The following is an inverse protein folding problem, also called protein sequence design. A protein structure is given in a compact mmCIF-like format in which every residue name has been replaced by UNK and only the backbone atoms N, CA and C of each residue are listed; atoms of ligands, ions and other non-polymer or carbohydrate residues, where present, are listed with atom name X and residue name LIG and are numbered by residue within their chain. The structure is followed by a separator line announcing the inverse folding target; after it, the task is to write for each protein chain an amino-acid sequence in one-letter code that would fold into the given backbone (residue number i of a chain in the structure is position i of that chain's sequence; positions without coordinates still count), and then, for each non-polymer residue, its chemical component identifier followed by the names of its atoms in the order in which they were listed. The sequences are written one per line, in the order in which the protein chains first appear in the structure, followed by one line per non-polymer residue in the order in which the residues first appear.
data_IF_771982056078
#
_entry.id   IF_771982056078
#
_cell.length_a   1.000
_cell.length_b   1.000
_cell.length_c   1.000
_cell.angle_alpha   90.00
_cell.angle_beta   90.00
_cell.angle_gamma   90.00
#
_symmetry.space_group_name_H-M   'P 1'
#
loop_
_entity.id
_entity.type
_entity.pdbx_description
1 polymer ?
#
# COMPACT_ATOMS: atom_id res chain seq x y z
N UNK A 1 -21.84 -5.18 23.89
CA UNK A 1 -21.18 -4.77 22.86
C UNK A 1 -21.85 -4.72 20.92
N UNK A 2 -21.33 -3.85 20.33
CA UNK A 2 -21.93 -3.99 18.94
C UNK A 2 -21.63 -5.30 18.27
N UNK A 3 -22.36 -6.12 18.04
CA UNK A 3 -21.54 -7.04 16.69
C UNK A 3 -21.11 -6.82 15.82
N UNK A 4 -19.78 -7.46 15.19
CA UNK A 4 -18.80 -7.62 14.37
C UNK A 4 -19.76 -7.47 12.94
N UNK A 5 -19.24 -6.56 11.95
CA UNK A 5 -20.15 -6.33 10.85
C UNK A 5 -18.96 -6.63 9.48
N UNK A 6 -18.95 -7.75 8.35
CA UNK A 6 -17.80 -7.74 7.94
C UNK A 6 -18.34 -6.91 6.81
N UNK A 7 -19.45 -5.85 6.31
CA UNK A 7 -19.79 -5.70 5.08
C UNK A 7 -18.15 -4.53 4.64
N UNK A 8 -18.26 -3.61 5.42
CA UNK A 8 -17.08 -2.47 5.07
C UNK A 8 -15.43 -3.42 4.46
N UNK A 9 -15.50 -4.11 5.16
CA UNK A 9 -14.02 -4.86 5.32
C UNK A 9 -14.70 -5.93 3.40
N UNK A 10 -15.33 -6.20 3.31
CA UNK A 10 -15.81 -6.77 2.07
C UNK A 10 -15.97 -5.66 0.99
N UNK A 11 -16.34 -4.95 0.98
CA UNK A 11 -17.00 -3.90 0.00
C UNK A 11 -15.43 -2.80 -0.07
N UNK A 12 -14.38 -2.83 0.52
CA UNK A 12 -13.38 -2.73 0.71
C UNK A 12 -12.61 -3.43 -0.27
N UNK A 13 -12.60 -4.59 0.45
CA UNK A 13 -11.65 -5.47 -0.48
C UNK A 13 -11.89 -5.85 -2.01
N UNK A 14 -13.66 -5.68 -2.42
CA UNK A 14 -13.92 -5.70 -3.48
C UNK A 14 -13.64 -4.72 -4.29
N UNK A 15 -13.73 -3.59 -4.12
CA UNK A 15 -13.03 -1.90 -4.37
C UNK A 15 -11.64 -2.47 -4.81
N UNK A 16 -10.65 -2.45 -3.97
CA UNK A 16 -9.69 -2.79 -4.42
C UNK A 16 -9.06 -3.84 -5.15
N UNK A 17 -9.34 -5.36 -5.02
CA UNK A 17 -9.60 -6.17 -6.46
C UNK A 17 -9.80 -5.48 -7.17
N UNK A 18 -11.38 -5.12 -7.22
CA UNK A 18 -11.66 -4.43 -8.95
C UNK A 18 -10.44 -3.59 -9.03
N UNK A 19 -9.68 -2.57 -8.66
CA UNK A 19 -9.31 -1.64 -9.17
C UNK A 19 -7.75 -2.19 -9.59
N UNK A 20 -7.40 -3.05 -8.49
CA UNK A 20 -6.13 -3.91 -9.06
C UNK A 20 -6.40 -4.80 -10.26
N UNK A 21 -7.49 -5.41 -10.52
CA UNK A 21 -7.78 -6.03 -11.60
C UNK A 21 -7.77 -5.35 -12.92
N UNK A 22 -8.58 -4.08 -12.50
CA UNK A 22 -8.34 -3.36 -13.89
C UNK A 22 -6.77 -2.75 -14.05
N UNK A 23 -6.10 -2.10 -13.18
CA UNK A 23 -4.37 -1.98 -13.58
C UNK A 23 -3.70 -2.78 -13.95
N UNK A 24 -3.73 -4.06 -13.50
CA UNK A 24 -3.19 -5.25 -14.32
C UNK A 24 -3.44 -5.30 -15.75
N UNK A 25 -4.53 -5.01 -16.43
CA UNK A 25 -5.11 -5.30 -17.81
C UNK A 25 -4.72 -4.14 -17.88
N UNK A 26 -4.31 -3.07 -17.85
CA UNK A 26 -4.25 -1.64 -18.80
C UNK A 26 -2.46 -1.12 -19.13
N UNK A 27 -2.45 -0.62 -19.84
CA UNK A 27 -0.97 0.00 -20.14
C UNK A 27 -0.18 0.72 -19.09
N UNK A 28 0.74 0.80 -19.78
CA UNK A 28 1.85 1.55 -18.21
C UNK A 28 3.09 1.13 -18.03
N UNK A 29 4.04 1.37 -17.71
CA UNK A 29 5.06 0.50 -16.89
C UNK A 29 5.33 0.04 -16.17
N UNK A 30 5.58 -1.24 -16.71
CA UNK A 30 5.17 -2.60 -16.32
C UNK A 30 5.82 -2.75 -14.99
N UNK A 31 7.24 -2.36 -13.71
CA UNK A 31 7.14 -2.25 -12.95
C UNK A 31 6.16 -1.77 -12.00
N UNK A 32 6.16 -0.33 -12.34
CA UNK A 32 4.88 0.41 -11.48
C UNK A 32 3.55 0.00 -11.26
N UNK A 33 2.81 -0.69 -12.34
CA UNK A 33 1.95 -1.50 -12.73
C UNK A 33 1.94 -2.86 -11.75
N UNK A 34 3.11 -3.45 -11.90
CA UNK A 34 3.43 -4.71 -10.76
C UNK A 34 3.36 -4.30 -9.40
N UNK A 35 3.49 -2.97 -9.08
CA UNK A 35 3.87 -3.18 -7.69
C UNK A 35 2.26 -1.93 -6.90
N UNK A 36 1.78 -1.62 -7.91
CA UNK A 36 0.26 -1.01 -7.19
C UNK A 36 -0.51 -2.24 -7.52
N UNK A 37 -0.50 -3.06 -8.23
CA UNK A 37 -1.05 -3.96 -7.92
C UNK A 37 -0.92 -5.25 -7.51
N UNK A 38 0.03 -5.63 -6.67
CA UNK A 38 0.43 -5.80 -5.47
C UNK A 38 0.19 -5.55 -4.01
N UNK A 39 0.20 -4.21 -3.53
CA UNK A 39 0.03 -3.28 -3.06
C UNK A 39 -1.71 -3.60 -2.99
N UNK A 40 -2.39 -3.34 -4.28
CA UNK A 40 -3.61 -3.25 -4.06
C UNK A 40 -4.21 -4.40 -3.49
N UNK A 41 -3.16 -5.81 -3.96
CA UNK A 41 -3.99 -7.36 -3.71
C UNK A 41 -4.02 -7.39 -2.24
N UNK A 42 -2.97 -6.81 -1.35
CA UNK A 42 -2.63 -6.81 -0.34
C UNK A 42 -3.16 -6.34 0.70
N UNK A 43 -3.57 -4.77 0.51
CA UNK A 43 -5.29 -4.30 1.03
C UNK A 43 -6.35 -5.12 1.16
N UNK A 44 -6.93 -5.73 -0.01
CA UNK A 44 -7.48 -5.79 -0.46
C UNK A 44 -7.59 -7.63 0.48
N UNK A 45 -6.32 -8.34 0.85
CA UNK A 45 -6.17 -9.87 1.46
C UNK A 45 -6.42 -9.20 2.50
N UNK A 46 -5.29 -8.22 3.58
CA UNK A 46 -6.09 -7.85 4.71
C UNK A 46 -7.60 -7.77 4.78
N UNK A 47 -8.22 -7.30 4.67
CA UNK A 47 -9.94 -7.16 4.05
C UNK A 47 -10.81 -8.28 4.52
N UNK A 48 -10.17 -9.38 3.56
CA UNK A 48 -10.65 -10.64 3.68
C UNK A 48 -10.05 -11.75 4.94
N UNK A 49 -8.80 -11.30 5.28
CA UNK A 49 -8.20 -12.22 6.43
C UNK A 49 -8.90 -11.25 7.72
N UNK A 50 -9.35 -10.11 7.87
CA UNK A 50 -9.84 -9.58 9.36
C UNK A 50 -11.21 -10.54 9.19
N UNK A 51 -11.94 -10.44 7.89
CA UNK A 51 -12.89 -11.27 8.00
C UNK A 51 -13.15 -12.80 8.42
N UNK A 52 -12.54 -13.39 7.95
CA UNK A 52 -11.67 -14.90 8.71
C UNK A 52 -11.13 -14.96 10.11
N UNK A 53 -10.52 -13.74 10.71
CA UNK A 53 -10.18 -13.68 11.83
C UNK A 53 -11.51 -13.30 12.92
N UNK A 54 -12.59 -12.17 12.08
CA UNK A 54 -13.82 -11.80 13.51
C UNK A 54 -14.64 -13.51 13.11
N UNK A 55 -14.36 -14.10 12.21
CA UNK A 55 -15.29 -15.40 12.07
C UNK A 55 -14.59 -16.73 13.18
N UNK A 56 -13.83 -16.78 13.33
CA UNK A 56 -13.14 -17.29 14.65
C UNK A 56 -11.69 -16.71 15.49
N UNK A 57 -12.39 -15.79 16.21
CA UNK A 57 -11.67 -15.05 16.82
C UNK A 57 -10.70 -15.84 18.03
N UNK A 58 -10.64 -16.98 18.51
CA UNK A 58 -9.86 -17.56 19.12
C UNK A 58 -8.53 -18.39 18.37
N UNK A 59 -8.55 -18.19 16.79
CA UNK A 59 -7.85 -18.87 16.40
C UNK A 59 -6.91 -17.89 16.12
N UNK A 60 -5.51 -17.93 16.19
CA UNK A 60 -4.53 -17.34 16.37
C UNK A 60 -4.06 -17.04 14.52
N UNK A 61 -4.02 -17.89 13.62
CA UNK A 61 -3.68 -18.43 12.23
C UNK A 61 -4.06 -17.09 11.64
N UNK A 62 -5.33 -17.41 11.14
CA UNK A 62 -5.68 -15.52 10.40
C UNK A 62 -5.01 -14.57 10.90
N UNK A 63 -4.67 -14.13 12.42
CA UNK A 63 -4.44 -12.66 13.19
C UNK A 63 -3.20 -12.79 12.55
N UNK A 64 -2.16 -13.98 12.61
CA UNK A 64 -0.63 -13.79 12.19
C UNK A 64 -0.54 -13.70 10.61
N UNK A 65 -1.57 -14.69 9.83
CA UNK A 65 -1.65 -13.95 8.33
C UNK A 65 -1.84 -12.52 8.14
N UNK A 66 -2.95 -12.28 9.08
CA UNK A 66 -3.13 -10.11 8.53
C UNK A 66 -1.65 -9.58 8.86
N UNK A 67 -0.64 -10.17 9.94
CA UNK A 67 0.15 -9.38 10.09
C UNK A 67 1.51 -9.72 8.93
N UNK A 68 1.51 -10.85 8.29
CA UNK A 68 2.36 -11.83 7.63
C UNK A 68 1.98 -11.04 5.84
N UNK A 69 0.65 -10.56 6.36
CA UNK A 69 0.23 -9.79 4.99
C UNK A 69 0.45 -8.46 4.91
N UNK A 70 0.31 -7.78 5.60
CA UNK A 70 0.29 -6.23 5.80
C UNK A 70 1.63 -5.76 5.72
N UNK A 71 2.85 -6.77 6.61
CA UNK A 71 4.03 -5.95 6.33
C UNK A 71 5.01 -5.69 5.32
N UNK A 72 4.48 -6.37 3.97
CA UNK A 72 4.45 -5.97 2.56
C UNK A 72 4.64 -5.13 2.09
N UNK A 73 3.29 -4.47 2.38
CA UNK A 73 3.05 -2.90 2.47
C UNK A 73 3.98 -2.07 2.25
N UNK A 74 4.62 -1.52 3.23
CA UNK A 74 5.84 -0.51 3.36
C UNK A 74 6.82 -0.76 2.31
N UNK A 75 7.35 -1.60 2.03
CA UNK A 75 8.72 -2.42 1.41
C UNK A 75 7.82 -1.97 -0.17
N UNK A 76 6.63 -2.67 -0.32
CA UNK A 76 6.70 -2.44 -1.69
C UNK A 76 6.02 -1.45 -2.15
N UNK A 77 5.57 -0.05 -1.31
CA UNK A 77 5.34 1.44 -1.60
C UNK A 77 7.08 1.94 -1.58
N UNK A 78 7.57 1.51 -1.08
CA UNK A 78 9.06 2.15 -1.44
C UNK A 78 9.81 1.63 -2.41
N UNK A 79 9.07 0.82 -3.12
CA UNK A 79 10.12 -0.17 -4.31
C UNK A 79 9.09 0.33 -5.46
N UNK A 80 7.81 0.76 -4.99
CA UNK A 80 7.00 1.93 -5.69
C UNK A 80 7.49 3.15 -6.30
N UNK A 81 8.04 4.08 -5.14
CA UNK A 81 8.92 5.61 -5.34
C UNK A 81 10.30 5.17 -6.50
N UNK A 82 10.71 3.96 -5.99
CA UNK A 82 11.99 3.71 -6.66
C UNK A 82 11.87 3.93 -7.97
N UNK A 83 10.95 2.90 -8.38
CA UNK A 83 10.24 2.84 -9.59
C UNK A 83 10.13 3.67 -10.42
N UNK A 84 9.13 4.54 -9.72
CA UNK A 84 8.90 6.17 -10.37
C UNK A 84 10.08 7.24 -10.39
N UNK A 85 11.20 6.85 -9.50
CA UNK A 85 12.48 7.57 -9.39
C UNK A 85 13.43 7.00 -10.96
N UNK A 86 12.82 5.96 -11.61
CA UNK A 86 14.16 5.82 -12.36
C UNK A 86 14.92 5.09 -11.84
N UNK A 87 14.61 3.88 -10.88
CA UNK A 87 15.46 3.24 -10.23
C UNK A 87 16.53 3.63 -8.92
N UNK A 88 16.75 4.86 -8.74
CA UNK A 88 17.16 5.69 -7.66
C UNK A 88 18.30 5.43 -7.16
N UNK A 89 19.23 5.95 -6.28
CA UNK A 89 20.45 5.78 -5.70
C UNK A 89 20.52 4.46 -5.64
N UNK A 90 21.99 3.94 -5.55
CA UNK A 90 22.54 2.45 -4.67
C UNK A 90 21.89 1.96 -3.15
N UNK A 91 21.92 3.17 -2.70
CA UNK A 91 21.77 3.54 -1.00
C UNK A 91 20.20 2.71 -0.74
N UNK A 92 19.40 3.83 -2.25
CA UNK A 92 17.98 3.80 -1.85
C UNK A 92 17.69 2.28 -2.06
N UNK A 93 18.21 1.55 -3.11
CA UNK A 93 17.76 0.14 -3.69
C UNK A 93 17.88 -0.46 -2.26
N UNK A 94 19.21 -0.43 -1.48
CA UNK A 94 19.75 -1.34 -0.31
C UNK A 94 18.45 -1.20 0.98
N UNK A 95 18.35 0.00 0.61
CA UNK A 95 17.64 0.23 1.91
C UNK A 95 16.03 -0.49 1.95
N UNK A 96 15.24 -0.51 0.70
CA UNK A 96 14.17 -0.96 0.21
C UNK A 96 14.70 -2.78 0.52
N UNK A 97 15.54 -3.16 -0.30
CA UNK A 97 16.13 -4.71 -0.37
C UNK A 97 16.29 -5.24 1.36
N UNK A 98 16.67 -4.30 2.00
CA UNK A 98 16.73 -4.38 3.69
C UNK A 98 15.21 -4.69 4.31
N UNK A 99 14.21 -3.40 3.52
CA UNK A 99 13.02 -3.75 4.13
C UNK A 99 12.73 -4.73 3.80
N UNK A 100 12.58 -5.39 2.65
CA UNK A 100 11.96 -6.32 2.15
C UNK A 100 12.39 -7.93 2.53
N UNK A 101 14.16 -7.83 2.86
CA UNK A 101 14.43 -8.71 3.48
C UNK A 101 13.97 -9.17 4.88
N UNK A 102 13.45 -7.84 5.83
CA UNK A 102 12.89 -7.83 6.88
C UNK A 102 11.57 -8.26 6.87
N UNK A 103 10.96 -7.73 5.94
CA UNK A 103 9.56 -8.36 5.93
C UNK A 103 9.13 -9.16 5.51
N UNK A 104 9.99 -10.12 5.14
CA UNK A 104 10.23 -11.49 4.30
C UNK A 104 10.33 -12.15 6.16
N UNK A 105 11.43 -12.31 6.89
CA UNK A 105 11.75 -12.31 7.76
C UNK A 105 10.90 -12.11 8.97
N UNK A 106 9.72 -11.48 9.03
CA UNK A 106 8.84 -11.38 9.98
C UNK A 106 7.56 -11.88 9.18
N UNK A 107 7.00 -12.31 7.89
CA UNK A 107 6.28 -12.85 7.93
C UNK A 107 6.73 -14.47 8.15
N UNK A 108 7.81 -15.11 8.31
CA UNK A 108 7.84 -16.63 8.15
C UNK A 108 8.11 -16.57 10.23
N UNK A 109 8.49 -15.23 11.20
CA UNK A 109 8.71 -15.37 12.22
C UNK A 109 7.61 -15.30 13.25
N UNK A 110 6.25 -14.70 12.32
CA UNK A 110 4.64 -14.37 13.21
C UNK A 110 4.31 -15.48 13.44
N UNK A 111 4.53 -16.74 12.29
CA UNK A 111 3.91 -18.27 12.56
C UNK A 111 4.64 -18.74 13.43
N UNK A 112 6.12 -18.51 13.50
CA UNK A 112 6.93 -18.99 14.52
C UNK A 112 7.30 -19.13 15.63
N UNK A 113 6.12 -17.71 16.29
CA UNK A 113 6.54 -17.57 17.72
C UNK A 113 5.00 -17.77 18.37
N UNK A 114 4.53 -18.89 18.91
CA UNK A 114 3.28 -18.86 19.21
C UNK A 114 2.53 -18.10 20.10
N UNK A 115 3.75 -16.63 20.76
CA UNK A 115 3.50 -15.87 21.59
C UNK A 115 2.93 -14.02 20.54
N UNK A 116 3.60 -14.38 19.40
CA UNK A 116 3.46 -12.99 18.47
C UNK A 116 1.86 -12.35 18.88
N UNK A 117 1.28 -12.69 18.32
CA UNK A 117 -0.97 -12.97 18.43
C UNK A 117 -1.57 -14.24 19.35
N UNK A 118 -2.13 -13.90 20.12
CA UNK A 118 -2.45 -14.95 21.32
C UNK A 118 -3.91 -15.26 21.31
N UNK A 119 -4.35 -13.80 20.32
CA UNK A 119 -5.94 -14.15 20.30
C UNK A 119 -6.25 -12.77 19.75
N UNK A 120 -7.52 -12.63 19.16
CA UNK A 120 -8.43 -11.52 18.30
C UNK A 120 -9.78 -11.08 19.36
N UNK A 121 -10.13 -10.28 19.29
CA UNK A 121 -11.77 -9.76 19.87
C UNK A 121 -11.71 -8.55 18.22
N UNK A 122 -13.28 -8.92 18.01
CA UNK A 122 -14.01 -8.27 16.95
C UNK A 122 -14.69 -7.28 17.72
N UNK A 123 -14.73 -6.09 17.36
CA UNK A 123 -15.76 -4.97 17.62
C UNK A 123 -16.24 -3.92 16.65
N UNK A 124 -17.94 -4.23 16.32
CA UNK A 124 -17.69 -3.44 15.48
C UNK A 124 -17.51 -3.42 13.80
N UNK A 125 -16.01 -3.17 13.27
CA UNK A 125 -15.82 -2.81 12.28
C UNK A 125 -14.23 -3.69 12.52
N UNK A 126 -13.72 -3.28 13.43
CA UNK A 126 -12.68 -3.13 13.88
C UNK A 126 -11.77 -4.30 14.83
N UNK A 127 -10.86 -5.01 14.39
CA UNK A 127 -10.45 -6.41 15.08
C UNK A 127 -8.91 -5.61 15.65
N UNK A 128 -9.08 -6.15 17.39
CA UNK A 128 -8.16 -5.64 18.33
C UNK A 128 -6.85 -7.27 18.71
N UNK A 129 -6.12 -7.35 18.51
CA UNK A 129 -5.37 -7.92 18.91
C UNK A 129 -4.24 -8.27 20.05
N UNK A 130 -4.27 -9.61 21.57
CA UNK A 130 -3.82 -9.77 21.87
C UNK A 130 -2.17 -10.30 21.54
N UNK A 131 -1.33 -9.22 22.53
CA UNK A 131 0.13 -9.50 22.37
C UNK A 131 0.73 -9.86 23.73
N UNK A 132 1.14 -10.80 24.05
CA UNK A 132 1.66 -11.05 25.92
C UNK A 132 3.31 -10.57 25.56
N UNK A 133 3.88 -9.87 24.32
CA UNK A 133 5.57 -9.55 24.19
C UNK A 133 5.73 -8.15 23.64
N UNK A 134 7.09 -7.63 23.48
CA UNK A 134 7.20 -6.88 22.88
C UNK A 134 7.48 -7.37 21.25
N UNK A 135 7.21 -8.23 21.02
CA UNK A 135 7.74 -8.68 19.37
C UNK A 135 6.85 -7.65 18.45
N UNK A 136 5.60 -7.31 18.88
CA UNK A 136 5.02 -6.29 17.98
C UNK A 136 5.25 -4.96 18.50
N UNK A 137 6.29 -4.52 19.12
CA UNK A 137 6.88 -3.44 19.19
C UNK A 137 8.05 -3.27 18.13
N UNK A 138 8.98 -4.59 18.01
CA UNK A 138 9.80 -4.59 17.06
C UNK A 138 9.24 -4.81 15.61
N UNK A 139 8.31 -5.29 15.39
CA UNK A 139 7.49 -5.15 14.09
C UNK A 139 7.10 -3.92 13.79
N UNK A 140 6.31 -3.46 14.87
CA UNK A 140 6.07 -1.79 14.69
C UNK A 140 6.99 -1.18 14.31
N UNK A 141 7.82 -0.95 14.82
CA UNK A 141 9.50 0.12 14.24
C UNK A 141 9.69 -0.48 12.94
N UNK A 142 9.56 -1.31 12.45
CA UNK A 142 9.76 -1.68 10.98
C UNK A 142 8.50 -1.33 10.00
N UNK A 143 8.00 -1.40 11.00
CA UNK A 143 6.07 -1.08 9.52
C UNK A 143 6.62 0.64 9.47
N UNK A 144 6.27 1.09 10.95
CA UNK A 144 6.26 2.62 10.73
C UNK A 144 7.33 3.21 10.55
N UNK A 145 8.69 2.60 10.10
CA UNK A 145 10.00 3.27 9.54
C UNK A 145 9.39 3.24 7.80
N UNK A 146 9.02 2.31 7.66
CA UNK A 146 8.69 2.21 5.72
C UNK A 146 7.69 3.22 5.50
N UNK A 147 6.57 2.79 6.42
CA UNK A 147 5.66 4.44 6.29
C UNK A 147 6.07 5.71 6.00
N UNK A 148 6.81 5.55 7.13
CA UNK A 148 7.82 7.23 7.03
C UNK A 148 8.79 7.21 5.72
N UNK A 149 9.58 6.20 5.37
CA UNK A 149 10.09 6.07 3.73
C UNK A 149 9.17 6.60 3.16
N UNK A 150 7.82 5.82 2.91
CA UNK A 150 7.05 6.02 1.69
C UNK A 150 6.24 7.32 1.90
N UNK A 151 6.41 7.73 2.92
CA UNK A 151 6.12 9.16 3.06
C UNK A 151 6.67 10.30 2.70
N UNK A 152 8.26 10.29 3.32
CA UNK A 152 8.94 11.22 3.14
C UNK A 152 10.07 11.16 1.68
N UNK A 153 10.08 10.20 1.44
CA UNK A 153 10.69 9.39 0.41
C UNK A 153 9.73 10.16 -0.96
N UNK A 154 8.06 9.89 -0.89
CA UNK A 154 7.59 10.14 -1.81
C UNK A 154 7.04 12.15 -2.29
N UNK A 155 7.34 12.92 -0.73
CA UNK A 155 7.26 14.06 -0.74
C UNK A 155 8.40 14.95 -1.34
N UNK A 156 9.58 13.91 -0.90
CA UNK A 156 11.10 14.65 -1.95
C UNK A 156 10.83 14.15 -3.33
N UNK A 157 10.77 12.99 -3.47
CA UNK A 157 10.70 12.53 -4.40
C UNK A 157 9.53 13.26 -5.77
N UNK A 158 8.54 13.93 -5.16
CA UNK A 158 7.32 14.84 -5.81
C UNK A 158 7.69 16.23 -5.84
N UNK A 159 8.44 17.01 -5.46
CA UNK A 159 9.45 18.10 -5.45
C UNK A 159 10.48 17.89 -6.62
N UNK A 160 11.16 16.95 -6.20
CA UNK A 160 12.31 16.32 -7.10
C UNK A 160 12.10 15.88 -8.50
N UNK A 161 11.18 15.40 -8.47
CA UNK A 161 10.86 14.75 -9.90
C UNK A 161 10.78 15.76 -11.32
N UNK A 162 11.80 14.76 -12.26
CA UNK A 162 11.82 15.60 -13.40
C UNK A 162 10.39 15.74 -14.63
N UNK A 163 9.68 14.72 -14.20
CA UNK A 163 8.21 14.73 -15.18
C UNK A 163 6.78 15.30 -14.20
N UNK A 164 5.77 15.97 -14.85
CA UNK A 164 5.18 16.10 -14.13
C UNK A 164 4.20 15.04 -13.67
N UNK A 165 4.29 13.87 -14.49
CA UNK A 165 3.49 12.68 -14.02
C UNK A 165 4.15 11.93 -13.11
N UNK A 166 5.31 11.53 -12.84
CA UNK A 166 6.36 11.22 -11.62
C UNK A 166 6.13 11.58 -10.32
N UNK A 167 6.20 13.31 -10.84
CA UNK A 167 5.64 14.35 -9.55
C UNK A 167 4.24 13.82 -8.87
N UNK A 168 3.30 13.41 -9.73
CA UNK A 168 2.04 13.51 -9.41
C UNK A 168 1.90 12.39 -8.89
N UNK A 169 2.42 10.82 -9.53
CA UNK A 169 2.45 9.88 -8.93
C UNK A 169 3.23 9.61 -7.25
N UNK A 170 4.30 10.25 -6.83
CA UNK A 170 5.28 10.34 -6.03
C UNK A 170 3.54 11.04 -4.97
N UNK A 171 3.18 12.24 -5.36
CA UNK A 171 2.55 12.87 -4.33
C UNK A 171 0.86 12.45 -4.00
N UNK A 172 0.94 11.29 -5.45
CA UNK A 172 -0.41 10.60 -4.65
C UNK A 172 0.07 9.49 -3.97
N UNK A 173 1.28 8.80 -3.64
CA UNK A 173 1.55 7.98 -2.63
C UNK A 173 2.23 8.57 -1.53
N UNK A 174 2.52 9.52 -1.37
CA UNK A 174 2.73 10.48 -0.08
C UNK A 174 0.66 10.83 0.31
N UNK A 175 0.32 11.30 -0.29
CA UNK A 175 -0.92 12.28 -0.11
C UNK A 175 -1.69 10.48 0.40
N UNK A 176 -2.12 9.86 0.02
CA UNK A 176 -2.93 8.29 0.32
C UNK A 176 -2.23 8.01 1.52
N UNK A 177 -0.43 7.78 1.74
CA UNK A 177 0.07 7.00 3.37
C UNK A 177 -0.31 7.64 3.91
N UNK A 178 0.00 9.36 4.15
CA UNK A 178 -0.78 10.48 5.12
C UNK A 178 -1.83 9.94 5.61
N UNK A 179 -2.70 10.12 4.66
CA UNK A 179 -4.43 9.84 4.37
C UNK A 179 -4.93 8.96 4.98
N UNK A 180 -4.56 7.43 5.24
CA UNK A 180 -4.26 6.73 6.31
C UNK A 180 -4.12 6.49 7.29
N UNK A 181 -2.30 6.89 7.91
CA UNK A 181 -1.57 6.93 8.70
C UNK A 181 -1.92 7.75 9.90
N UNK A 182 -2.39 8.96 9.06
CA UNK A 182 -2.69 10.10 10.12
C UNK A 182 -3.87 10.07 10.71
N UNK A 183 -5.21 9.55 9.89
CA UNK A 183 -6.74 9.29 10.90
C UNK A 183 -6.26 8.00 11.75
N UNK A 184 -5.64 7.04 11.30
CA UNK A 184 -5.49 5.79 12.05
C UNK A 184 -5.25 5.93 13.70
N UNK A 185 -3.51 6.97 13.71
CA UNK A 185 -3.10 7.32 14.80
C UNK A 185 -4.02 8.19 15.50
N UNK A 186 -4.54 8.70 15.06
CA UNK A 186 -5.43 10.36 15.19
C UNK A 186 -6.51 9.76 16.76
N UNK A 187 -7.12 8.54 15.49
CA UNK A 187 -7.90 7.60 16.25
C UNK A 187 -8.21 6.92 17.34
N UNK A 188 -6.79 6.35 17.56
CA UNK A 188 -6.06 5.45 18.17
C UNK A 188 -5.95 6.63 19.90
N UNK A 189 -5.41 7.11 19.56
CA UNK A 189 -5.27 8.23 19.95
C UNK A 189 -6.35 9.44 20.91
N UNK A 190 -7.38 9.80 19.36
CA UNK A 190 -8.40 10.44 20.62
C UNK A 190 -9.52 9.46 20.96
N UNK A 191 -9.85 8.23 20.40
CA UNK A 191 -11.17 7.37 21.11
C UNK A 191 -10.51 6.50 22.48
N UNK A 192 -11.19 6.46 23.52
CA UNK A 192 -10.47 5.72 24.71
C UNK A 192 -11.32 4.35 23.99
N UNK A 193 -10.53 3.37 24.68
CA UNK A 193 -10.58 2.26 23.63
C UNK A 193 -10.22 1.65 22.47
N UNK A 194 -9.54 2.58 21.48
CA UNK A 194 -9.67 1.63 20.41
C UNK A 194 -7.85 1.39 20.58
N UNK A 195 -7.10 1.60 22.04
CA UNK A 195 -5.53 1.16 22.28
C UNK A 195 -6.10 -0.76 21.47
N UNK A 196 -4.78 -0.83 20.71
CA UNK A 196 -4.13 -1.83 19.68
C UNK A 196 -5.03 -2.49 18.89
N UNK A 197 -5.78 -1.19 18.09
CA UNK A 197 -6.87 -1.19 17.51
C UNK A 197 -5.81 -1.01 15.93
N UNK A 198 -4.68 -0.53 15.85
CA UNK A 198 -3.77 0.56 15.12
C UNK A 198 -3.91 -0.46 13.78
N UNK A 199 -3.53 -2.03 13.70
CA UNK A 199 -3.67 -2.81 12.32
C UNK A 199 -5.09 -3.19 11.84
N UNK A 200 -5.78 -3.08 12.16
CA UNK A 200 -7.33 -3.09 11.70
C UNK A 200 -7.61 -1.55 11.43
N UNK A 201 -7.15 -0.11 12.08
CA UNK A 201 -7.92 1.11 11.60
C UNK A 201 -6.90 1.41 10.55
N UNK A 202 -5.54 1.11 10.47
CA UNK A 202 -4.59 1.58 9.67
C UNK A 202 -5.19 0.75 7.90
N UNK A 203 -5.95 -0.03 8.28
CA UNK A 203 -6.26 -1.21 7.10
C UNK A 203 -7.81 -0.44 6.57
N UNK A 204 -8.46 -0.21 7.62
CA UNK A 204 -10.11 0.57 7.11
C UNK A 204 -9.90 1.87 6.19
N UNK A 205 -8.42 2.82 6.98
CA UNK A 205 -8.39 4.18 6.67
C UNK A 205 -7.27 3.70 5.09
N UNK A 206 -6.65 2.82 4.65
CA UNK A 206 -6.17 2.36 3.77
C UNK A 206 -6.81 2.53 2.30
N UNK A 207 -8.61 2.76 2.51
CA UNK A 207 -8.86 2.77 1.26
C UNK A 207 -9.07 4.53 0.71
N UNK A 208 -7.98 4.87 1.51
CA UNK A 208 -7.85 6.19 0.90
C UNK A 208 -6.89 5.63 -0.11
N UNK A 209 -5.55 4.95 0.61
CA UNK A 209 -4.05 5.20 0.00
C UNK A 209 -4.93 4.10 -1.90
N UNK A 210 -5.66 3.16 -1.76
CA UNK A 210 -5.97 2.80 -3.06
C UNK A 210 -6.65 3.37 -4.29
N UNK A 211 -7.49 4.48 -3.09
CA UNK A 211 -8.38 5.65 -4.06
C UNK A 211 -7.10 6.16 -4.71
N UNK A 212 -6.07 6.88 -4.46
CA UNK A 212 -5.06 7.42 -4.84
C UNK A 212 -4.08 6.68 -5.65
N UNK A 213 -3.75 5.34 -5.39
CA UNK A 213 -3.06 4.26 -6.19
C UNK A 213 -4.15 4.08 -7.30
N UNK A 214 -5.78 4.09 -7.09
CA UNK A 214 -6.16 3.87 -8.36
C UNK A 214 -6.41 5.31 -9.40
N UNK A 215 -5.87 6.46 -8.91
CA UNK A 215 -5.52 7.90 -9.54
C UNK A 215 -4.00 7.60 -10.39
N UNK A 216 -3.31 7.38 -9.72
CA UNK A 216 -1.72 6.67 -10.06
C UNK A 216 -1.65 6.30 -11.20
N UNK A 217 -2.67 4.65 -10.93
CA UNK A 217 -2.70 4.11 -12.39
C UNK A 217 -3.36 4.54 -13.44
N UNK A 218 -4.53 5.22 -13.42
CA UNK A 218 -5.25 6.02 -14.67
C UNK A 218 -4.32 6.78 -15.17
N UNK A 219 -3.57 7.73 -14.63
CA UNK A 219 -2.63 8.68 -15.15
C UNK A 219 -1.43 7.84 -15.74
N UNK A 220 -1.13 6.87 -15.19
CA UNK A 220 0.35 6.26 -15.71
C UNK A 220 -0.40 5.47 -17.21
N UNK A 221 -1.39 5.10 -16.96
CA UNK A 221 -2.44 4.56 -18.73
C UNK A 221 -2.29 5.65 -19.36
N UNK A 222 -2.93 6.83 -19.15
CA UNK A 222 -3.20 8.22 -20.13
C UNK A 222 -1.73 8.31 -20.49
N UNK A 223 -0.73 8.87 -19.86
CA UNK A 223 0.53 9.27 -19.98
C UNK A 223 1.47 7.92 -21.02
N UNK A 224 1.29 6.61 -20.92
CA UNK A 224 1.60 5.65 -21.59
C UNK A 224 0.68 5.74 -22.96
N UNK A 225 -0.51 5.92 -23.11
CA UNK A 225 -0.71 5.86 -24.27
C UNK A 225 -1.05 7.02 -25.26
N UNK A 226 -0.62 8.14 -24.33
CA UNK A 226 -0.42 9.73 -24.96
C UNK A 226 1.11 9.30 -25.99
N UNK A 227 1.89 8.92 -25.11
CA UNK A 227 3.46 8.71 -25.67
C UNK A 227 3.17 7.60 -26.99
N UNK A 228 2.35 6.39 -26.76
CA UNK A 228 2.44 5.49 -28.02
C UNK A 228 1.64 6.09 -29.26
N UNK A 229 1.17 6.70 -29.16
CA UNK A 229 -0.03 7.47 -29.84
C UNK A 229 0.80 8.70 -30.80
N UNK A 230 1.71 9.47 -29.93
CA UNK A 230 2.99 10.61 -30.57
C UNK A 230 3.91 9.62 -31.45
N UNK A 231 4.84 8.64 -30.99
CA UNK A 231 5.41 7.78 -31.65
C UNK A 231 4.64 7.01 -33.17
N UNK A 232 3.27 7.11 -32.86
CA UNK A 232 2.33 6.86 -34.05
C UNK A 232 2.02 7.56 -35.11
N UNK A 233 2.10 8.96 -34.65
CA UNK A 233 1.85 10.32 -35.59
C UNK A 233 2.91 9.75 -36.91
N UNK A 234 1.83 9.92 -38.41
CA UNK A 234 2.95 10.01 -39.46
C UNK A 234 3.69 11.01 -39.39
N UNK A 235 5.19 11.25 -39.79
CA UNK A 235 5.78 12.74 -39.99
C UNK A 235 5.30 13.19 -41.06
N UNK A 236 4.35 14.03 -40.88
CA UNK A 236 3.70 15.07 -42.07
C UNK A 236 4.93 16.09 -42.52
N UNK A 237 5.67 15.39 -42.93
CA UNK A 237 6.78 15.89 -44.24
C UNK A 237 6.40 17.33 -44.17
N UNK A 238 6.88 18.34 -43.48
CA UNK A 238 6.94 20.10 -43.68
C UNK A 238 8.28 20.20 -44.88
N UNK A 239 7.70 19.40 -46.22
CA UNK A 239 8.56 19.84 -47.14
C UNK A 239 7.80 20.56 -47.98
N UNK A 240 7.00 22.12 -47.52
CA UNK A 240 6.56 22.55 -48.68
C UNK A 240 7.14 24.14 -48.29
N UNK A 241 7.95 24.10 -49.02
CA UNK A 241 9.30 25.04 -49.21
C UNK A 241 8.93 25.80 -50.96
N UNK A 242 7.94 26.97 -50.59
CA UNK A 242 7.77 27.72 -52.19
C UNK A 242 8.98 28.51 -52.16
N UNK A 243 9.61 27.67 -53.34
CA UNK A 243 10.18 28.26 -54.51
C UNK A 243 9.69 29.37 -55.16
N UNK A 244 9.34 30.53 -54.91
CA UNK A 244 8.91 31.66 -55.32
C UNK A 244 9.45 32.84 -55.10
#
# INVERSE_FOLDING_TARGET
MPAYSPALSLVTAAFELAVAAHTARAPGRPAVRRLVVAILVLLAGYQLIEVAVCHDPADPFFARLAFADVVWLPPLGCALLLALAGGGRRVARAVVGTQATLAAFFSVWVFADPRFVTGSVCQAVIAFYTHPTNALEAYGVLYHLGLAGMMFGGIRLAVAAATPTDRAHAADLAMGTVGFVVPALLTEVVIPGTKNATPSLMCHYALVLAVFLARLARREQRAFTAAARAEAAPDVDVRRAPSG
#
